data_IF_404823929484
#
_entry.id   IF_404823929484
#
_cell.length_a   1.000
_cell.length_b   1.000
_cell.length_c   1.000
_cell.angle_alpha   90.00
_cell.angle_beta   90.00
_cell.angle_gamma   90.00
#
_symmetry.space_group_name_H-M   'P 1'
#
loop_
_entity.id
_entity.type
_entity.pdbx_description
1 polymer ?
#
# COMPACT_ATOMS: atom_id res chain seq x y z
N UNK A 1 23.28 3.45 3.81
CA UNK A 1 23.25 3.74 5.07
C UNK A 1 22.05 2.74 6.15
N UNK A 2 21.44 2.70 5.93
CA UNK A 2 20.43 1.79 7.09
C UNK A 2 20.84 0.73 7.53
N UNK A 3 21.41 0.05 6.67
CA UNK A 3 22.13 -1.61 6.85
C UNK A 3 22.94 -0.85 7.90
N UNK A 4 23.97 0.32 7.82
CA UNK A 4 24.87 0.25 8.57
C UNK A 4 24.97 0.89 10.07
N UNK A 5 23.96 1.54 10.10
CA UNK A 5 22.75 1.98 11.08
C UNK A 5 22.20 1.07 12.12
N UNK A 6 21.38 0.29 11.13
CA UNK A 6 20.87 -0.99 12.02
C UNK A 6 21.84 -2.09 12.89
N UNK A 7 22.80 -2.03 12.04
CA UNK A 7 24.02 -2.99 12.61
C UNK A 7 24.72 -2.57 13.87
N UNK A 8 24.79 -1.18 14.27
CA UNK A 8 25.55 -1.02 15.20
C UNK A 8 24.88 -1.22 17.04
N UNK A 9 26.00 -1.79 17.95
CA UNK A 9 25.55 -2.09 19.23
C UNK A 9 25.05 -1.21 19.66
N UNK A 10 23.87 -1.44 20.45
CA UNK A 10 22.57 -0.64 21.31
C UNK A 10 21.48 -0.19 20.26
N UNK A 11 21.64 0.16 19.01
CA UNK A 11 20.84 0.79 17.98
C UNK A 11 20.02 -0.28 17.39
N UNK A 12 19.92 -1.39 17.55
CA UNK A 12 19.29 -2.78 16.98
C UNK A 12 17.70 -2.76 16.57
N UNK A 13 17.19 -2.47 18.04
CA UNK A 13 15.94 -2.72 18.54
C UNK A 13 14.65 -1.23 18.11
N UNK A 14 15.30 -0.34 18.31
CA UNK A 14 15.05 1.08 18.46
C UNK A 14 14.33 1.74 17.13
N UNK A 15 14.53 1.01 15.70
CA UNK A 15 14.80 1.28 14.14
C UNK A 15 15.07 2.72 13.95
N UNK A 16 14.27 3.45 12.98
CA UNK A 16 14.53 4.47 12.68
C UNK A 16 14.49 5.97 13.26
N UNK A 17 14.10 5.71 14.74
CA UNK A 17 13.92 6.67 16.31
C UNK A 17 15.00 6.27 16.18
N UNK A 18 15.97 5.30 17.16
CA UNK A 18 17.19 5.30 17.51
C UNK A 18 18.11 5.60 16.65
N UNK A 19 17.99 4.74 15.15
CA UNK A 19 19.17 5.00 14.53
C UNK A 19 19.26 7.17 14.16
N UNK A 20 18.33 7.88 14.07
CA UNK A 20 18.16 9.29 13.93
C UNK A 20 18.55 10.08 15.06
N UNK A 21 18.01 9.51 16.18
CA UNK A 21 18.27 9.93 17.94
C UNK A 21 19.73 10.03 18.27
N UNK A 22 19.90 9.30 17.71
CA UNK A 22 21.78 8.88 18.26
C UNK A 22 22.78 9.62 17.33
N UNK A 23 22.29 10.03 15.98
CA UNK A 23 23.25 10.68 14.71
C UNK A 23 22.88 12.52 14.87
N UNK A 24 21.69 12.57 15.00
CA UNK A 24 20.71 13.74 15.08
C UNK A 24 20.25 14.73 15.92
N UNK A 25 19.91 13.66 17.21
CA UNK A 25 19.48 13.75 18.37
C UNK A 25 18.07 13.68 18.57
N UNK A 26 17.76 13.41 19.82
CA UNK A 26 16.25 13.26 20.01
C UNK A 26 15.21 13.88 19.25
N UNK A 27 15.02 15.18 19.26
CA UNK A 27 14.22 16.18 18.34
C UNK A 27 13.65 15.54 16.94
N UNK A 28 14.91 14.86 16.53
CA UNK A 28 15.12 14.85 14.80
C UNK A 28 14.73 12.86 14.90
N UNK A 29 14.92 12.67 15.71
CA UNK A 29 14.53 11.07 16.03
C UNK A 29 12.80 11.30 15.76
N UNK A 30 12.09 12.02 17.16
CA UNK A 30 10.96 11.84 17.69
C UNK A 30 9.95 12.17 16.05
N UNK A 31 10.96 13.28 15.26
CA UNK A 31 10.09 13.77 13.95
C UNK A 31 10.25 12.57 12.88
N UNK A 32 11.49 11.98 12.87
CA UNK A 32 11.95 11.04 11.78
C UNK A 32 10.35 9.61 12.01
N UNK A 33 10.18 9.45 12.93
CA UNK A 33 9.43 7.69 13.44
C UNK A 33 8.12 8.45 13.17
N UNK A 34 7.92 10.52 13.87
CA UNK A 34 6.13 11.08 13.40
C UNK A 34 5.84 10.35 11.96
N UNK A 35 7.25 10.77 11.17
CA UNK A 35 6.55 11.15 9.67
C UNK A 35 6.35 9.75 8.82
N UNK A 36 7.04 8.39 9.65
CA UNK A 36 6.67 6.91 9.20
C UNK A 36 5.21 6.92 9.95
N UNK A 37 4.89 7.06 10.74
CA UNK A 37 3.39 7.29 11.21
C UNK A 37 2.48 8.00 10.52
N UNK A 38 2.17 9.14 10.62
CA UNK A 38 1.61 10.18 9.87
C UNK A 38 1.60 9.82 7.59
N UNK A 39 2.83 9.36 7.53
CA UNK A 39 2.70 8.79 5.95
C UNK A 39 1.82 7.38 5.69
N UNK A 40 1.27 6.44 6.34
CA UNK A 40 0.98 5.87 6.91
C UNK A 40 -0.48 6.08 7.42
N UNK A 41 -0.75 6.97 7.98
CA UNK A 41 -2.12 7.50 7.89
C UNK A 41 -2.68 7.89 6.47
N UNK A 42 -2.30 8.38 6.01
CA UNK A 42 -2.62 8.97 5.00
C UNK A 42 -2.69 7.99 3.53
N UNK A 43 -1.35 7.13 3.66
CA UNK A 43 -1.27 5.83 2.71
C UNK A 43 -2.31 5.09 3.29
N UNK A 44 -3.35 5.57 3.74
CA UNK A 44 -4.68 4.41 3.96
C UNK A 44 -5.52 4.55 2.73
N UNK A 45 -5.39 6.20 2.14
CA UNK A 45 -6.50 6.62 1.06
C UNK A 45 -6.52 5.66 0.12
N UNK A 46 -4.95 5.65 -0.38
CA UNK A 46 -4.91 5.20 -1.71
C UNK A 46 -5.95 3.60 -2.02
N UNK A 47 -5.44 2.90 -0.40
CA UNK A 47 -5.89 1.40 -0.55
C UNK A 47 -7.48 1.18 -0.19
N UNK A 48 -7.77 2.65 0.40
CA UNK A 48 -9.32 1.95 0.77
C UNK A 48 -10.03 2.66 -0.91
N UNK A 49 -9.51 3.22 -1.32
CA UNK A 49 -9.79 3.89 -3.16
C UNK A 49 -9.86 2.55 -3.98
N UNK A 50 -9.18 1.76 -3.62
CA UNK A 50 -9.16 0.30 -4.27
C UNK A 50 -10.12 -0.37 -3.86
N UNK A 51 -10.10 -0.56 -2.44
CA UNK A 51 -11.29 -1.05 -2.43
C UNK A 51 -12.89 -0.93 -2.89
N UNK A 52 -12.53 0.91 -2.48
CA UNK A 52 -13.84 0.41 -3.00
C UNK A 52 -13.92 0.88 -4.74
N UNK A 53 -12.86 0.52 -4.98
CA UNK A 53 -13.04 0.51 -6.43
C UNK A 53 -13.41 -1.05 -6.68
N UNK A 54 -13.32 -2.04 -6.17
CA UNK A 54 -13.15 -3.49 -6.05
C UNK A 54 -14.96 -3.87 -5.62
N UNK A 55 -15.18 -2.78 -4.78
CA UNK A 55 -16.71 -3.32 -4.47
C UNK A 55 -17.74 -2.61 -4.62
N UNK A 56 -17.53 -1.56 -6.03
CA UNK A 56 -18.78 -1.16 -7.38
C UNK A 56 -18.72 -2.16 -7.97
N UNK A 57 -17.23 -3.29 -8.04
CA UNK A 57 -18.12 -4.38 -9.55
C UNK A 57 -18.10 -5.27 -9.06
N UNK A 58 -18.19 -5.62 -7.75
CA UNK A 58 -18.91 -6.88 -7.11
C UNK A 58 -21.08 -6.56 -6.77
N UNK A 59 -20.67 -5.03 -6.43
CA UNK A 59 -22.54 -4.92 -5.88
C UNK A 59 -22.89 -4.13 -7.59
N UNK A 60 -22.31 -3.91 -8.64
CA UNK A 60 -22.69 -3.08 -9.75
C UNK A 60 -23.08 -1.85 -9.47
N UNK A 61 -22.28 -1.28 -8.05
CA UNK A 61 -22.33 -0.19 -7.70
C UNK A 61 -21.48 1.09 -7.81
N UNK A 62 -21.35 1.62 -9.04
CA UNK A 62 -20.53 2.49 -9.86
C UNK A 62 -20.36 3.68 -8.95
N UNK A 63 -21.86 4.47 -7.70
CA UNK A 63 -21.27 5.64 -7.35
C UNK A 63 -20.46 5.34 -5.97
N UNK A 64 -19.77 3.86 -5.61
CA UNK A 64 -18.62 3.89 -4.65
C UNK A 64 -17.32 4.28 -5.12
N UNK A 65 -17.23 4.23 -6.27
CA UNK A 65 -15.61 4.45 -7.06
C UNK A 65 -16.06 6.30 -7.81
N UNK A 66 -17.14 6.78 -8.16
CA UNK A 66 -17.11 8.00 -8.95
C UNK A 66 -18.07 9.14 -8.37
N UNK A 67 -18.57 8.89 -6.98
CA UNK A 67 -19.42 9.96 -6.31
C UNK A 67 -19.22 10.36 -4.88
N UNK A 68 -17.87 11.41 -4.75
CA UNK A 68 -17.21 11.80 -3.74
C UNK A 68 -17.51 11.74 -2.37
N UNK A 69 -19.19 12.12 -1.83
CA UNK A 69 -19.63 11.90 -0.83
C UNK A 69 -19.91 10.31 -0.86
N UNK A 70 -20.58 9.66 -1.50
CA UNK A 70 -20.74 8.10 -1.49
C UNK A 70 -19.33 7.03 -0.88
N UNK A 71 -18.27 7.39 -2.19
CA UNK A 71 -16.60 7.31 -1.46
C UNK A 71 -16.39 7.47 -0.16
N UNK A 72 -16.29 8.88 0.30
CA UNK A 72 -16.01 9.39 1.28
C UNK A 72 -16.77 8.37 2.43
N UNK A 73 -17.95 8.32 2.75
CA UNK A 73 -18.85 7.54 3.77
C UNK A 73 -18.62 6.32 3.97
N UNK A 74 -18.43 5.83 2.53
CA UNK A 74 -18.35 3.75 2.36
C UNK A 74 -16.56 4.15 3.13
N UNK A 75 -15.52 4.48 2.80
CA UNK A 75 -14.19 4.49 3.66
C UNK A 75 -13.87 4.53 4.95
N UNK A 76 -15.21 5.79 5.79
CA UNK A 76 -14.88 5.52 6.51
C UNK A 76 -15.49 4.22 7.64
N UNK A 77 -16.55 4.20 6.71
CA UNK A 77 -17.82 3.15 7.17
C UNK A 77 -16.35 1.66 7.65
N UNK A 78 -15.95 1.52 6.56
CA UNK A 78 -14.89 0.40 6.34
C UNK A 78 -13.82 0.29 7.20
N UNK A 79 -12.66 1.77 7.07
CA UNK A 79 -11.85 1.63 7.75
C UNK A 79 -12.53 1.78 9.64
N UNK A 80 -13.24 2.48 9.67
CA UNK A 80 -13.82 2.11 11.50
C UNK A 80 -13.55 0.85 12.24
N UNK A 81 -14.72 0.05 10.90
CA UNK A 81 -15.33 -1.20 11.17
C UNK A 81 -13.77 -2.43 11.09
N UNK A 82 -13.11 -1.95 10.63
CA UNK A 82 -11.71 -2.52 10.54
C UNK A 82 -11.14 -2.04 11.72
N UNK A 83 -10.91 -0.74 12.34
CA UNK A 83 -10.42 -0.28 13.51
C UNK A 83 -10.92 -1.57 14.81
N UNK A 84 -12.50 -1.46 14.58
CA UNK A 84 -12.98 -1.84 15.55
C UNK A 84 -12.42 -3.59 15.80
N UNK A 85 -12.90 -3.98 14.47
CA UNK A 85 -12.23 -5.63 14.51
C UNK A 85 -10.47 -5.90 15.46
N UNK A 86 -9.51 -4.63 15.25
CA UNK A 86 -8.39 -4.89 15.77
C UNK A 86 -7.97 -4.50 16.99
N UNK A 87 -9.48 -3.36 17.58
CA UNK A 87 -9.03 -3.02 18.97
C UNK A 87 -9.66 -4.71 19.79
N UNK A 88 -9.79 -5.37 19.42
CA UNK A 88 -10.35 -6.76 19.95
C UNK A 88 -9.06 -7.71 20.19
N UNK A 89 -8.15 -7.10 19.80
CA UNK A 89 -6.86 -7.52 19.51
C UNK A 89 -6.26 -8.46 18.24
N UNK A 90 -4.70 -8.76 18.02
CA UNK A 90 -4.39 -8.78 16.78
C UNK A 90 -3.59 -10.10 16.88
N UNK A 91 -3.95 -10.99 17.58
CA UNK A 91 -4.09 -12.48 17.76
C UNK A 91 -3.51 -13.19 16.42
N UNK A 92 -4.94 -12.76 15.58
CA UNK A 92 -5.03 -13.34 13.85
C UNK A 92 -5.21 -12.53 12.70
N UNK A 93 -4.58 -11.46 12.76
CA UNK A 93 -3.93 -10.38 12.06
C UNK A 93 -2.89 -10.95 11.22
N UNK A 94 -2.13 -11.25 11.86
CA UNK A 94 -1.01 -11.96 11.41
C UNK A 94 -1.35 -13.57 9.81
N UNK A 95 -2.02 -13.91 10.14
CA UNK A 95 -2.49 -15.35 10.00
C UNK A 95 -3.49 -14.55 8.42
N UNK A 96 -4.59 -13.81 8.98
CA UNK A 96 -5.10 -12.98 7.61
C UNK A 96 -4.66 -12.17 6.94
N UNK A 97 -3.89 -11.55 7.09
CA UNK A 97 -2.84 -11.08 6.21
C UNK A 97 -1.70 -11.51 5.37
N UNK A 98 -1.13 -12.89 5.77
CA UNK A 98 -0.58 -13.79 4.93
C UNK A 98 -1.54 -14.41 3.78
N UNK A 99 -2.61 -15.09 4.78
CA UNK A 99 -3.62 -15.91 4.30
C UNK A 99 -4.07 -14.90 2.88
N UNK A 100 -5.22 -13.65 3.25
CA UNK A 100 -5.20 -12.86 2.09
C UNK A 100 -4.34 -12.51 1.52
N UNK A 101 -3.19 -12.03 1.28
CA UNK A 101 -1.61 -11.76 0.16
C UNK A 101 -1.93 -12.70 -0.47
N UNK A 102 -1.66 -14.36 0.10
CA UNK A 102 -1.28 -15.08 -0.86
C UNK A 102 -3.04 -15.44 -1.64
N UNK A 103 -3.99 -15.32 -1.14
CA UNK A 103 -5.43 -15.52 -2.03
C UNK A 103 -5.49 -14.23 -2.63
N UNK A 104 -5.85 -13.37 -1.99
CA UNK A 104 -6.37 -11.62 -2.80
C UNK A 104 -5.28 -11.00 -3.08
N UNK A 105 -3.67 -11.49 -3.46
CA UNK A 105 -3.15 -10.55 -4.16
C UNK A 105 -1.95 -11.35 -5.13
N UNK A 106 -1.47 -12.54 -4.67
CA UNK A 106 -0.49 -13.16 -5.75
C UNK A 106 -1.55 -13.82 -6.73
N UNK A 107 -2.37 -14.70 -6.29
CA UNK A 107 -3.62 -15.33 -6.77
C UNK A 107 -3.87 -14.87 -8.01
N UNK A 108 -4.87 -13.10 -7.72
CA UNK A 108 -4.68 -12.31 -9.19
C UNK A 108 -4.49 -12.00 -9.73
N UNK A 109 -2.86 -11.70 -9.30
CA UNK A 109 -1.77 -11.47 -9.88
C UNK A 109 -1.40 -12.42 -11.21
N UNK A 110 -1.07 -13.56 -10.86
CA UNK A 110 -1.21 -14.82 -11.42
C UNK A 110 -1.84 -14.94 -12.44
N UNK A 111 -3.01 -14.42 -12.29
CA UNK A 111 -4.48 -14.69 -12.98
C UNK A 111 -3.99 -13.47 -14.42
N UNK A 112 -3.89 -12.24 -13.99
CA UNK A 112 -3.75 -11.33 -14.46
C UNK A 112 -2.63 -11.19 -15.34
N UNK A 113 -2.06 -12.22 -15.41
CA UNK A 113 -0.33 -11.97 -16.20
C UNK A 113 -0.88 -13.32 -17.46
N UNK A 114 -1.28 -14.35 -16.89
CA UNK A 114 -1.62 -15.35 -17.64
C UNK A 114 -3.06 -14.81 -18.66
N UNK A 115 -4.42 -14.09 -18.22
CA UNK A 115 -5.19 -13.53 -19.26
C UNK A 115 -3.96 -12.77 -19.86
N UNK A 116 -3.42 -11.48 -19.43
CA UNK A 116 -2.74 -10.23 -20.74
C UNK A 116 -1.95 -11.32 -21.42
N UNK A 117 -1.04 -12.45 -21.82
CA UNK A 117 -0.40 -13.11 -22.47
C UNK A 117 -1.13 -13.92 -23.27
N UNK A 118 -2.34 -14.42 -23.04
CA UNK A 118 -3.45 -14.66 -23.50
C UNK A 118 -4.09 -13.98 -25.08
N UNK A 119 -4.33 -12.88 -23.84
CA UNK A 119 -4.81 -11.44 -24.75
C UNK A 119 -3.63 -11.13 -26.24
N UNK A 120 -2.53 -11.10 -25.89
CA UNK A 120 -1.20 -10.28 -26.80
C UNK A 120 -1.31 -11.94 -27.50
N UNK A 121 -1.27 -13.15 -27.20
CA UNK A 121 -1.20 -14.05 -27.96
C UNK A 121 -2.55 -14.34 -29.43
N UNK A 122 -3.34 -13.77 -28.56
CA UNK A 122 -5.07 -14.02 -30.06
C UNK A 122 -4.48 -13.00 -30.95
N UNK A 123 -3.50 -12.00 -30.93
CA UNK A 123 -3.51 -10.24 -31.76
C UNK A 123 -4.21 -9.51 -31.75
N UNK A 124 -4.90 -9.39 -30.17
CA UNK A 124 -5.96 -8.03 -29.83
C UNK A 124 -5.56 -6.91 -29.67
N UNK A 125 -6.00 -5.96 -30.09
CA UNK A 125 -5.51 -4.88 -30.52
C UNK A 125 -5.09 -4.47 -29.09
N UNK A 126 -3.32 -3.79 -29.13
CA UNK A 126 -2.73 -3.31 -28.11
C UNK A 126 -3.08 -1.71 -27.93
N UNK A 127 -3.30 -1.19 -26.81
CA UNK A 127 -3.48 -0.18 -26.32
C UNK A 127 -2.19 1.17 -26.02
N UNK A 128 -1.04 0.63 -26.11
CA UNK A 128 -0.11 1.20 -26.04
C UNK A 128 0.90 0.52 -27.35
N UNK A 129 1.57 1.54 -28.07
CA UNK A 129 2.63 1.95 -28.58
C UNK A 129 4.45 1.87 -27.91
N UNK A 130 4.49 0.74 -28.22
CA UNK A 130 6.18 0.74 -27.71
C UNK A 130 7.14 0.57 -28.58
N UNK A 131 7.69 2.08 -28.40
CA UNK A 131 8.73 2.91 -29.34
C UNK A 131 9.47 3.64 -28.16
N UNK A 132 10.84 3.49 -29.01
CA UNK A 132 11.87 4.58 -27.83
C UNK A 132 11.39 6.02 -27.36
N UNK A 133 10.73 6.47 -28.02
CA UNK A 133 9.87 7.66 -27.31
C UNK A 133 8.82 7.44 -26.65
N UNK A 134 8.59 6.40 -26.12
CA UNK A 134 7.27 5.76 -25.08
C UNK A 134 8.03 5.73 -23.58
N UNK A 135 9.12 4.97 -24.24
CA UNK A 135 10.08 4.58 -22.70
C UNK A 135 10.26 5.46 -22.10
N UNK A 136 11.63 7.07 -22.65
CA UNK A 136 11.46 7.72 -21.89
C UNK A 136 10.30 8.74 -21.61
N UNK A 137 10.29 9.28 -20.54
CA UNK A 137 9.12 10.35 -20.28
C UNK A 137 9.37 10.97 -20.94
N UNK A 138 7.86 11.95 -21.43
CA UNK A 138 8.38 13.41 -21.72
C UNK A 138 8.44 14.70 -20.84
N UNK A 139 9.58 14.89 -20.51
CA UNK A 139 9.97 15.89 -19.27
C UNK A 139 9.60 16.99 -19.45
N UNK A 140 9.13 17.07 -20.40
CA UNK A 140 8.44 19.17 -20.73
C UNK A 140 7.34 19.16 -20.15
N UNK A 141 6.32 18.18 -20.06
CA UNK A 141 4.99 17.72 -19.17
C UNK A 141 5.34 17.95 -17.15
N UNK A 142 4.87 19.03 -16.58
CA UNK A 142 4.66 18.47 -15.39
C UNK A 142 3.83 17.88 -14.77
N UNK A 143 2.83 16.92 -15.83
CA UNK A 143 2.17 16.06 -15.04
C UNK A 143 3.09 14.48 -15.21
N UNK A 144 4.12 14.68 -16.24
CA UNK A 144 4.95 13.50 -16.16
C UNK A 144 5.68 12.94 -14.96
N UNK A 145 6.22 13.97 -13.70
CA UNK A 145 7.05 14.00 -12.86
C UNK A 145 5.89 13.74 -11.56
N UNK A 146 4.44 13.98 -11.97
CA UNK A 146 3.62 13.68 -10.48
C UNK A 146 3.20 12.44 -10.30
N UNK A 147 3.90 11.09 -11.74
CA UNK A 147 3.87 9.69 -11.78
C UNK A 147 5.04 9.22 -10.98
N UNK A 148 6.02 9.88 -10.98
CA UNK A 148 7.03 9.34 -10.12
C UNK A 148 6.77 9.31 -8.56
N UNK A 149 5.98 9.84 -7.98
CA UNK A 149 5.33 9.73 -6.63
C UNK A 149 5.18 8.24 -6.44
N UNK A 150 4.39 7.80 -7.52
CA UNK A 150 3.79 6.62 -6.98
C UNK A 150 4.78 5.53 -7.13
N UNK A 151 6.13 5.36 -7.63
CA UNK A 151 6.95 4.71 -7.73
C UNK A 151 7.83 5.00 -6.87
N UNK A 152 7.91 5.95 -5.97
CA UNK A 152 9.05 6.03 -5.07
C UNK A 152 8.26 5.36 -3.90
N UNK A 153 6.93 6.02 -3.76
CA UNK A 153 5.91 5.05 -3.00
C UNK A 153 5.70 3.84 -2.67
N UNK A 154 6.19 3.49 -4.03
CA UNK A 154 5.97 1.67 -3.99
C UNK A 154 7.18 0.66 -2.88
N UNK A 155 8.42 1.66 -3.10
CA UNK A 155 9.85 1.48 -2.50
C UNK A 155 10.13 1.91 -1.13
N UNK A 156 8.84 2.70 -0.53
CA UNK A 156 8.84 3.39 0.85
C UNK A 156 8.48 1.77 2.03
N UNK A 157 9.50 2.20 3.28
CA UNK A 157 8.84 1.06 4.28
C UNK A 157 10.03 -0.14 4.25
N UNK A 158 10.99 0.21 3.63
CA UNK A 158 12.24 -1.50 3.28
C UNK A 158 13.27 -0.98 4.89
N UNK A 159 13.01 0.19 5.93
CA UNK A 159 13.20 0.78 6.55
C UNK A 159 12.81 -0.32 7.91
N UNK A 160 11.74 -0.42 7.36
CA UNK A 160 11.29 -1.07 8.38
C UNK A 160 11.95 -3.05 8.61
N UNK A 161 12.00 -3.23 7.98
CA UNK A 161 12.82 -4.48 7.57
C UNK A 161 14.39 -4.57 7.67
N UNK A 162 14.80 -3.75 7.62
CA UNK A 162 16.32 -3.52 8.54
C UNK A 162 16.35 -3.38 9.90
N UNK A 163 15.64 -3.89 10.74
CA UNK A 163 15.89 -3.97 12.14
C UNK A 163 15.88 -5.42 12.19
N UNK A 164 15.83 -6.36 11.01
CA UNK A 164 16.60 -8.01 10.90
C UNK A 164 17.55 -8.12 10.54
N UNK A 165 17.97 -7.20 9.86
CA UNK A 165 19.23 -7.38 9.28
C UNK A 165 20.68 -7.96 10.52
N UNK A 166 20.12 -7.97 11.74
CA UNK A 166 21.01 -8.23 12.95
C UNK A 166 20.85 -10.10 13.16
N UNK A 167 19.85 -10.33 12.68
CA UNK A 167 19.15 -11.85 12.47
C UNK A 167 19.97 -12.33 11.31
N UNK A 168 20.49 -11.85 10.25
CA UNK A 168 20.82 -12.74 9.00
C UNK A 168 22.43 -12.80 9.46
N UNK A 169 22.76 -14.06 9.16
CA UNK A 169 24.07 -15.23 9.30
C UNK A 169 24.81 -14.34 8.47
N UNK A 170 25.22 -13.59 7.40
CA UNK A 170 26.08 -12.63 7.03
C UNK A 170 25.72 -11.45 6.45
N UNK A 171 25.37 -10.22 7.50
CA UNK A 171 24.96 -9.34 6.91
C UNK A 171 25.73 -8.47 6.25
N UNK A 172 27.12 -8.48 6.19
CA UNK A 172 27.76 -8.06 5.18
C UNK A 172 27.29 -8.46 4.01
N UNK A 173 27.49 -9.54 3.34
CA UNK A 173 27.21 -9.61 1.99
C UNK A 173 25.53 -10.55 1.65
N UNK A 174 25.01 -11.20 2.74
CA UNK A 174 23.72 -11.27 2.23
C UNK A 174 22.57 -9.94 2.04
N UNK A 175 22.73 -8.98 2.92
CA UNK A 175 22.00 -7.94 2.85
C UNK A 175 21.83 -7.28 1.53
N UNK A 176 22.90 -6.60 1.32
CA UNK A 176 23.05 -5.99 -0.28
C UNK A 176 22.68 -7.36 -1.41
N UNK A 177 22.98 -8.47 -1.39
CA UNK A 177 22.29 -9.35 -2.16
C UNK A 177 20.67 -9.22 -2.12
N UNK A 178 20.02 -9.35 -1.14
CA UNK A 178 18.83 -9.15 -0.90
C UNK A 178 18.25 -8.20 -0.93
N UNK A 179 18.68 -7.00 -0.89
CA UNK A 179 18.11 -5.83 -1.56
C UNK A 179 18.27 -5.85 -3.03
N UNK A 180 19.29 -6.13 -3.84
CA UNK A 180 18.99 -5.95 -5.01
C UNK A 180 18.19 -7.24 -5.89
N UNK A 181 17.51 -7.98 -5.41
CA UNK A 181 16.50 -9.35 -5.75
C UNK A 181 15.74 -8.82 -5.67
N UNK A 182 15.31 -7.95 -4.21
CA UNK A 182 13.93 -7.66 -4.23
C UNK A 182 13.78 -6.36 -4.79
N UNK A 183 14.78 -4.95 -5.10
CA UNK A 183 14.41 -4.29 -6.32
C UNK A 183 14.14 -5.23 -7.62
N UNK A 184 15.09 -5.93 -8.04
CA UNK A 184 15.14 -6.75 -9.71
C UNK A 184 13.09 -7.45 -9.34
N UNK A 185 12.99 -8.15 -8.66
CA UNK A 185 11.45 -8.66 -8.38
C UNK A 185 10.65 -7.55 -8.05
N UNK A 186 10.51 -6.67 -7.61
CA UNK A 186 9.58 -5.56 -7.29
C UNK A 186 9.55 -4.92 -8.68
N UNK A 187 10.53 -4.45 -9.41
CA UNK A 187 10.83 -3.91 -11.09
C UNK A 187 10.19 -4.53 -11.46
N UNK A 188 10.51 -6.51 -11.75
CA UNK A 188 9.98 -6.87 -12.77
C UNK A 188 8.23 -7.41 -12.53
N UNK A 189 7.48 -7.53 -11.15
CA UNK A 189 6.86 -7.83 -11.06
C UNK A 189 5.83 -6.79 -11.39
N UNK A 190 6.27 -5.03 -10.67
CA UNK A 190 5.29 -4.37 -10.95
C UNK A 190 5.25 -3.45 -12.24
N UNK A 191 6.26 -3.78 -13.15
CA UNK A 191 6.35 -3.66 -14.42
C UNK A 191 5.36 -4.66 -15.11
N UNK A 192 5.65 -6.25 -15.51
CA UNK A 192 4.74 -6.73 -15.37
C UNK A 192 3.10 -6.40 -15.63
N UNK A 193 2.44 -6.44 -14.11
CA UNK A 193 1.49 -5.80 -13.72
C UNK A 193 1.10 -4.44 -14.35
N UNK A 194 1.48 -3.67 -14.26
CA UNK A 194 1.40 -2.60 -14.86
C UNK A 194 1.42 -1.92 -16.75
N UNK A 195 2.40 -3.11 -17.13
CA UNK A 195 2.56 -3.15 -18.80
C UNK A 195 0.65 -4.11 -18.75
N UNK A 196 0.65 -4.74 -18.21
CA UNK A 196 -0.69 -5.78 -18.53
C UNK A 196 -2.05 -5.27 -17.96
N UNK A 197 -2.20 -3.94 -17.80
CA UNK A 197 -3.41 -2.71 -17.56
C UNK A 197 -2.80 -1.93 -18.92
N UNK A 198 -1.59 -1.43 -19.10
CA UNK A 198 -1.76 -0.41 -19.87
C UNK A 198 -2.04 -1.15 -21.08
N UNK A 199 -1.50 -2.30 -21.83
CA UNK A 199 -1.33 -2.79 -22.87
C UNK A 199 -2.98 -3.22 -23.40
N UNK A 200 -4.20 -2.94 -22.40
CA UNK A 200 -5.32 -3.09 -22.56
C UNK A 200 -6.15 -1.98 -22.66
N UNK A 201 -5.81 -1.17 -21.65
CA UNK A 201 -6.50 0.16 -21.58
C UNK A 201 -5.83 1.51 -22.05
N UNK A 202 -6.19 2.29 -22.74
CA UNK A 202 -5.84 3.56 -23.13
C UNK A 202 -5.64 4.50 -21.71
N UNK A 203 -4.29 4.89 -21.80
CA UNK A 203 -3.24 5.78 -20.64
C UNK A 203 -5.00 6.75 -20.00
N UNK A 204 -5.58 7.70 -20.88
CA UNK A 204 -6.51 8.37 -20.57
C UNK A 204 -7.43 7.66 -20.29
N UNK A 205 -7.85 6.39 -20.03
CA UNK A 205 -9.23 5.67 -19.59
C UNK A 205 -8.91 4.98 -18.24
N UNK A 206 -7.44 4.92 -17.98
CA UNK A 206 -7.50 4.30 -16.77
C UNK A 206 -7.92 4.72 -15.52
N UNK A 207 -8.90 4.28 -15.11
CA UNK A 207 -9.66 4.45 -13.57
C UNK A 207 -8.46 4.03 -12.34
N UNK A 208 -7.60 5.18 -12.00
CA UNK A 208 -7.05 4.73 -10.83
C UNK A 208 -6.98 3.96 -9.17
N UNK A 209 -8.51 3.98 -8.76
CA UNK A 209 -9.07 2.99 -8.33
C UNK A 209 -9.81 1.60 -8.73
N UNK A 210 -10.32 1.35 -9.92
CA UNK A 210 -10.97 0.64 -10.34
C UNK A 210 -9.75 0.02 -11.37
N UNK A 211 -8.93 0.68 -11.89
CA UNK A 211 -7.77 0.49 -12.92
C UNK A 211 -8.00 -1.78 -13.30
N UNK A 212 -7.46 -1.74 -12.05
CA UNK A 212 -6.91 -3.48 -11.94
C UNK A 212 -8.49 -4.26 -12.66
N UNK A 213 -9.56 -3.75 -12.18
CA UNK A 213 -10.76 -4.16 -12.12
C UNK A 213 -11.29 -4.12 -13.90
N UNK A 214 -11.35 -3.05 -13.73
CA UNK A 214 -11.50 -2.76 -15.02
C UNK A 214 -10.12 -3.45 -16.69
N UNK A 215 -9.26 -3.73 -16.28
CA UNK A 215 -8.41 -4.38 -16.73
C UNK A 215 -9.06 -6.09 -16.98
N UNK A 216 -8.85 -6.58 -15.71
CA UNK A 216 -9.76 -7.92 -15.87
C UNK A 216 -11.23 -8.28 -16.83
N UNK A 217 -12.18 -6.69 -16.86
CA UNK A 217 -12.81 -7.43 -17.21
C UNK A 217 -12.95 -6.93 -18.91
N UNK A 218 -11.77 -6.47 -19.46
CA UNK A 218 -11.49 -6.49 -20.75
C UNK A 218 -10.97 -7.32 -21.14
N UNK A 219 -9.42 -8.26 -20.29
CA UNK A 219 -9.35 -9.43 -20.79
C UNK A 219 -10.44 -10.33 -20.55
N UNK A 220 -11.06 -10.48 -19.58
CA UNK A 220 -12.60 -11.65 -19.62
C UNK A 220 -12.85 -11.60 -20.91
N UNK A 221 -13.86 -10.25 -21.20
CA UNK A 221 -14.14 -10.08 -22.22
C UNK A 221 -14.41 -10.83 -23.29
N UNK A 222 -12.88 -10.66 -23.57
CA UNK A 222 -11.78 -11.29 -25.02
C UNK A 222 -11.89 -12.82 -24.64
N UNK A 223 -11.48 -13.11 -24.02
CA UNK A 223 -10.79 -14.40 -23.61
C UNK A 223 -12.21 -15.43 -23.64
N UNK A 224 -12.72 -15.09 -22.65
CA UNK A 224 -14.19 -15.98 -22.62
C UNK A 224 -15.30 -14.82 -22.22
N UNK A 225 -16.04 -14.69 -22.86
CA UNK A 225 -17.62 -13.33 -23.09
C UNK A 225 -18.37 -13.79 -21.67
N UNK A 226 -18.52 -15.16 -22.02
CA UNK A 226 -19.55 -16.31 -21.28
C UNK A 226 -19.07 -16.13 -19.80
N UNK A 227 -18.27 -15.81 -19.20
CA UNK A 227 -17.92 -15.98 -17.90
C UNK A 227 -17.19 -15.08 -17.05
N UNK A 228 -18.14 -13.95 -17.64
CA UNK A 228 -17.80 -12.21 -16.74
C UNK A 228 -18.13 -12.39 -15.62
N UNK A 229 -18.87 -13.20 -14.51
CA UNK A 229 -19.10 -13.30 -13.44
C UNK A 229 -18.24 -13.35 -12.46
N UNK A 230 -16.66 -14.25 -13.27
CA UNK A 230 -15.32 -14.29 -12.88
C UNK A 230 -14.76 -13.00 -12.07
N UNK A 231 -14.91 -11.91 -12.81
CA UNK A 231 -14.01 -10.47 -12.58
C UNK A 231 -15.02 -10.20 -11.34
N UNK A 232 -15.83 -10.61 -10.96
CA UNK A 232 -16.48 -10.14 -9.24
C UNK A 232 -15.98 -11.54 -8.59
N UNK A 233 -16.06 -12.14 -8.84
CA UNK A 233 -15.04 -13.69 -8.07
C UNK A 233 -13.54 -12.64 -7.62
N UNK A 234 -12.81 -12.20 -8.58
CA UNK A 234 -11.49 -11.71 -8.37
C UNK A 234 -11.37 -10.78 -7.93
N UNK A 235 -12.39 -9.56 -8.09
CA UNK A 235 -12.78 -8.10 -7.50
C UNK A 235 -12.86 -8.75 -6.37
N UNK A 236 -13.58 -10.08 -5.32
CA UNK A 236 -13.66 -9.85 -4.05
C UNK A 236 -12.36 -11.06 -3.41
N UNK A 237 -11.18 -11.32 -4.44
CA UNK A 237 -10.42 -12.07 -3.71
C UNK A 237 -9.45 -10.65 -3.76
N UNK A 238 -9.56 -9.68 -4.98
CA UNK A 238 -8.35 -8.50 -4.45
C UNK A 238 -9.35 -7.51 -2.83
N UNK A 239 -10.64 -7.42 -3.05
CA UNK A 239 -10.94 -6.36 -1.71
C UNK A 239 -10.76 -7.36 -0.49
N UNK A 240 -10.63 -8.97 -0.71
CA UNK A 240 -10.25 -9.65 0.75
C UNK A 240 -8.41 -9.36 1.00
N UNK A 241 -7.72 -9.38 -0.10
CA UNK A 241 -6.64 -9.14 0.54
C UNK A 241 -6.27 -8.11 1.07
N UNK A 242 -6.40 -6.44 -0.07
CA UNK A 242 -6.47 -5.49 0.60
C UNK A 242 -7.14 -4.87 2.13
N UNK A 243 -7.74 -5.14 1.95
CA UNK A 243 -8.88 -5.72 3.61
C UNK A 243 -7.52 -6.33 4.68
N UNK A 244 -7.14 -7.38 4.01
CA UNK A 244 -6.30 -7.99 5.15
C UNK A 244 -5.35 -6.99 5.36
N UNK A 245 -4.58 -6.61 4.37
CA UNK A 245 -3.47 -5.75 4.83
C UNK A 245 -3.61 -4.51 5.44
N UNK A 246 -4.83 -3.27 5.36
CA UNK A 246 -5.50 -2.82 5.74
C UNK A 246 -5.30 -3.15 7.65
N UNK A 247 -5.85 -3.91 7.86
CA UNK A 247 -6.29 -4.74 9.19
C UNK A 247 -5.00 -4.96 9.55
N UNK A 248 -4.25 -5.00 8.78
CA UNK A 248 -2.43 -4.84 9.34
C UNK A 248 -1.73 -4.47 9.66
N UNK A 249 -2.02 -2.52 9.20
CA UNK A 249 -1.45 -1.69 8.93
C UNK A 249 -2.06 -1.07 10.30
N UNK A 250 -3.18 -1.06 10.69
CA UNK A 250 -4.12 -0.04 11.45
C UNK A 250 -3.24 -0.57 13.11
N UNK A 251 -2.66 -1.32 13.28
CA UNK A 251 -2.26 -1.53 14.68
C UNK A 251 -0.51 -1.90 14.71
N UNK A 252 0.61 -1.97 13.42
CA UNK A 252 1.72 -2.05 13.37
C UNK A 252 2.17 -0.76 13.67
N UNK A 253 2.05 0.24 12.76
CA UNK A 253 2.68 1.57 12.87
C UNK A 253 2.77 2.52 14.58
N UNK A 254 1.20 2.06 14.74
CA UNK A 254 1.06 2.11 16.42
C UNK A 254 1.99 1.99 17.18
N UNK A 255 2.10 0.81 17.18
CA UNK A 255 3.09 -0.46 18.18
C UNK A 255 4.20 0.39 17.71
N UNK A 256 5.18 1.19 16.55
CA UNK A 256 6.26 1.70 16.83
C UNK A 256 6.20 2.93 17.29
N UNK A 257 4.81 3.52 17.07
CA UNK A 257 5.35 4.97 17.67
C UNK A 257 5.15 5.09 19.65
N UNK A 258 4.67 3.66 19.82
CA UNK A 258 4.55 3.78 21.15
C UNK A 258 5.84 3.51 21.97
N UNK A 259 6.77 2.86 20.98
CA UNK A 259 8.43 3.60 21.91
C UNK A 259 8.65 5.14 22.17
N UNK A 260 8.14 5.65 21.12
CA UNK A 260 8.07 7.51 21.86
C UNK A 260 7.60 7.74 22.92
N UNK A 261 6.46 7.09 23.39
CA UNK A 261 5.43 7.51 24.55
C UNK A 261 5.81 6.95 25.51
N UNK A 262 6.80 5.45 25.60
CA UNK A 262 7.93 5.32 26.61
C UNK A 262 9.05 6.10 26.93
N UNK A 263 9.25 6.80 25.89
CA UNK A 263 10.27 7.85 26.32
C UNK A 263 9.72 8.88 26.84
N UNK A 264 7.96 9.24 27.16
CA UNK A 264 7.82 10.68 27.74
C UNK A 264 7.77 11.64 26.82
N UNK A 265 8.12 11.47 25.01
CA UNK A 265 8.33 11.86 24.26
C UNK A 265 6.96 12.57 23.79
N UNK A 266 5.80 11.58 24.30
CA UNK A 266 4.43 12.15 23.84
C UNK A 266 3.47 12.48 25.00
N UNK A 267 2.34 12.94 25.33
CA UNK A 267 1.80 13.10 25.78
C UNK A 267 1.29 11.57 26.66
N UNK A 268 0.94 11.67 27.97
CA UNK A 268 0.79 10.79 28.80
C UNK A 268 -0.88 9.34 28.33
N UNK A 269 -1.60 10.76 27.63
CA UNK A 269 -2.42 9.87 26.95
C UNK A 269 -2.05 8.57 25.42
N UNK A 270 -1.21 9.12 25.03
CA UNK A 270 -0.69 8.11 24.13
C UNK A 270 0.01 7.19 24.43
N UNK A 271 0.38 6.89 25.82
CA UNK A 271 1.24 5.66 26.44
C UNK A 271 0.19 4.48 27.32
N UNK A 272 -1.22 4.80 26.40
CA UNK A 272 -2.14 3.74 26.80
C UNK A 272 -2.53 2.81 25.89
N UNK A 273 -2.61 1.81 26.70
CA UNK A 273 -2.77 0.40 25.67
C UNK A 273 -3.87 0.13 26.36
N UNK A 274 -4.67 -0.75 25.47
CA UNK A 274 -5.80 -1.55 26.03
C UNK A 274 -5.73 -3.16 26.32
N UNK A 275 -6.38 -3.79 26.90
CA UNK A 275 -6.17 -5.17 27.77
C UNK A 275 -5.77 -6.58 26.64
N UNK A 276 -5.81 -5.76 25.18
CA UNK A 276 -5.07 -6.81 24.33
C UNK A 276 -3.54 -6.27 24.08
N UNK A 277 -3.53 -5.34 24.03
CA UNK A 277 -2.17 -4.36 23.77
C UNK A 277 -2.18 -3.65 22.68
N UNK A 278 -3.29 -3.14 22.52
CA UNK A 278 -3.47 -2.53 21.24
C UNK A 278 -3.26 -0.93 21.73
N UNK A 279 -2.30 0.34 21.07
CA UNK A 279 -2.29 1.65 21.72
C UNK A 279 -3.45 2.24 20.97
N UNK A 280 -4.52 2.26 21.86
CA UNK A 280 -6.16 2.83 21.48
C UNK A 280 -6.08 4.46 21.25
N UNK A 281 -5.22 5.34 21.74
CA UNK A 281 -5.32 6.19 21.64
C UNK A 281 -4.37 6.59 20.10
N UNK A 282 -3.33 6.23 19.88
CA UNK A 282 -2.46 6.62 18.79
C UNK A 282 -3.35 5.96 17.82
N UNK A 283 -3.93 4.79 17.68
CA UNK A 283 -4.99 4.16 16.61
C UNK A 283 -5.94 5.24 16.37
N UNK A 284 -6.78 5.63 17.15
CA UNK A 284 -7.65 6.78 17.30
C UNK A 284 -7.38 8.06 16.53
N UNK A 285 -6.00 8.55 16.83
CA UNK A 285 -5.41 9.77 16.37
C UNK A 285 -5.04 9.51 14.63
N UNK A 286 -4.44 8.24 14.29
CA UNK A 286 -4.34 8.23 13.41
C UNK A 286 -5.85 7.95 12.65
N UNK A 287 -6.40 7.31 13.28
CA UNK A 287 -7.90 7.58 12.46
C UNK A 287 -8.61 8.91 12.02
N UNK A 288 -8.23 10.12 13.02
CA UNK A 288 -8.83 11.17 12.98
C UNK A 288 -8.19 11.90 12.04
N UNK A 289 -6.71 11.82 11.59
CA UNK A 289 -6.07 12.37 10.57
C UNK A 289 -6.79 12.14 9.34
N UNK A 290 -6.64 10.61 9.21
CA UNK A 290 -7.67 10.33 7.99
C UNK A 290 -8.69 11.32 7.60
N UNK A 291 -9.53 11.10 8.66
CA UNK A 291 -10.80 12.02 8.37
C UNK A 291 -10.57 13.00 7.97
N UNK A 292 -9.69 13.76 8.69
CA UNK A 292 -9.40 15.64 8.65
C UNK A 292 -9.00 15.61 7.17
N UNK A 293 -8.21 14.78 6.51
CA UNK A 293 -7.58 14.77 4.96
C UNK A 293 -8.53 14.66 4.20
N UNK A 294 -9.84 13.67 4.36
CA UNK A 294 -10.69 13.29 3.26
C UNK A 294 -11.66 14.01 3.27
N UNK A 295 -12.04 14.71 4.48
CA UNK A 295 -13.00 15.94 4.87
C UNK A 295 -12.86 17.07 3.83
N UNK A 296 -11.11 17.33 3.88
CA UNK A 296 -10.74 18.70 2.98
C UNK A 296 -9.83 18.66 2.14
N UNK A 297 -10.04 17.84 0.96
CA UNK A 297 -9.44 17.29 -0.68
C UNK A 297 -9.12 18.42 -1.49
N UNK A 298 -9.32 19.36 -0.82
CA UNK A 298 -9.76 21.29 -1.66
C UNK A 298 -8.66 21.78 -1.31
N UNK A 299 -8.19 22.18 -0.04
CA UNK A 299 -7.15 22.84 0.08
C UNK A 299 -5.49 22.76 0.40
N UNK A 300 -5.16 21.85 -0.94
CA UNK A 300 -3.57 21.96 -1.59
C UNK A 300 -4.34 21.56 -2.95
N UNK A 301 -4.76 22.47 -3.99
CA UNK A 301 -4.59 22.06 -5.10
C UNK A 301 -2.92 23.32 -5.03
N UNK A 302 -1.96 22.91 -5.70
CA UNK A 302 -0.80 22.87 -6.12
C UNK A 302 -1.09 23.58 -7.40
N UNK A 303 -1.56 24.92 -7.97
CA UNK A 303 -1.68 25.75 -9.09
C UNK A 303 -0.10 25.35 -10.09
#
# INVERSE_FOLDING_TARGET
>A
MLRKWATVDGWEEGGVFAWVSNTLGPRWGFAAISFGYLQIAIGFIPMLYFVLGALSYILKWPALNEDPITKTIAALIILWALALTQFGGTKYTARIAKVGFFAGILLPAFILIALAAIYLHSGAPVAIEMDAKTFFPDFSKVGTLVVFVAFILSYMGVEASATHVNEMSNPGRDYPLAMLLLMVAAICLSSVGGLSIAMVIPGNEINLSAGVMQTFTVLMSHVAPEIEWTVRVISALLLLGVLAEIASWIVGPSRGMYVTAQKNLLPAAFAKMNKNGVPVTLVISQLVIYFYRVDHPHQYRWR
#
